data_IF_163991172417
#
_entry.id   IF_163991172417
#
_cell.length_a   1.000
_cell.length_b   1.000
_cell.length_c   1.000
_cell.angle_alpha   90.00
_cell.angle_beta   90.00
_cell.angle_gamma   90.00
#
_symmetry.space_group_name_H-M   'P 1'
#
loop_
_entity.id
_entity.type
_entity.pdbx_description
1 polymer ?
#
# COMPACT_ATOMS: atom_id res chain seq x y z
N UNK A 1 0.87 -14.65 2.65
CA UNK A 1 0.44 -13.33 3.88
C UNK A 1 0.53 -13.61 5.55
N UNK A 2 1.51 -12.78 6.26
CA UNK A 2 1.36 -13.17 7.57
C UNK A 2 -0.04 -13.38 8.35
N UNK A 3 0.36 -14.50 9.16
CA UNK A 3 -0.64 -15.20 9.98
C UNK A 3 -1.35 -14.13 10.84
N UNK A 4 -2.80 -14.30 11.19
CA UNK A 4 -3.03 -13.27 12.17
C UNK A 4 -2.99 -11.86 12.02
N UNK A 5 -2.80 -11.19 10.69
CA UNK A 5 -2.56 -10.04 10.72
C UNK A 5 -3.77 -8.95 10.61
N UNK A 6 -4.56 -9.43 10.18
CA UNK A 6 -5.71 -8.70 10.20
C UNK A 6 -6.26 -8.16 11.32
N UNK A 7 -5.90 -9.23 12.78
CA UNK A 7 -6.71 -9.37 13.85
C UNK A 7 -5.17 -7.56 14.67
N UNK A 8 -4.20 -7.33 13.88
CA UNK A 8 -2.94 -6.64 14.40
C UNK A 8 -3.32 -5.06 14.22
N UNK A 9 -4.52 -4.68 13.63
CA UNK A 9 -5.10 -3.26 13.20
C UNK A 9 -4.54 -1.91 14.43
N UNK A 10 -4.32 -2.34 15.62
CA UNK A 10 -3.81 -1.43 16.53
C UNK A 10 -2.38 -1.25 15.95
N UNK A 11 -1.57 -2.38 16.09
CA UNK A 11 -0.62 -2.41 15.98
C UNK A 11 -0.23 -0.88 14.67
N UNK A 12 -1.15 -1.62 13.59
CA UNK A 12 -0.58 -0.77 12.59
C UNK A 12 -1.14 0.58 12.17
N UNK A 13 -1.74 1.03 13.06
CA UNK A 13 -2.75 2.08 13.03
C UNK A 13 -2.07 2.90 11.99
N UNK A 14 -0.96 3.41 12.73
CA UNK A 14 -0.19 4.70 11.91
C UNK A 14 0.19 4.14 10.59
N UNK A 15 0.33 2.82 10.15
CA UNK A 15 0.47 2.85 8.83
C UNK A 15 -0.61 2.63 8.06
N UNK A 16 -1.92 2.22 8.45
CA UNK A 16 -3.45 1.89 8.02
C UNK A 16 -3.77 3.61 7.82
N UNK A 17 -3.68 4.47 8.63
CA UNK A 17 -4.35 5.44 8.54
C UNK A 17 -3.18 6.73 7.50
N UNK A 18 -1.98 6.38 7.08
CA UNK A 18 -1.13 7.13 7.08
C UNK A 18 -1.09 7.47 5.09
N UNK A 19 -2.13 8.35 4.40
CA UNK A 19 -1.79 8.58 3.35
C UNK A 19 -0.74 9.01 2.34
N UNK A 20 -0.21 8.15 1.72
CA UNK A 20 1.03 8.13 0.71
C UNK A 20 1.05 8.72 0.45
N UNK A 21 0.41 9.94 -0.44
CA UNK A 21 0.56 11.20 -0.92
C UNK A 21 0.07 12.44 -0.47
N UNK A 22 0.39 12.29 1.29
CA UNK A 22 0.41 13.00 1.95
C UNK A 22 1.62 13.61 2.50
N UNK A 23 1.88 14.89 2.04
CA UNK A 23 3.84 15.23 2.57
C UNK A 23 3.58 16.71 3.17
N UNK A 24 5.02 16.92 3.43
CA UNK A 24 5.02 17.69 4.81
C UNK A 24 5.54 18.83 4.16
N UNK A 25 5.17 20.23 3.64
CA UNK A 25 5.19 21.02 3.27
C UNK A 25 6.14 22.21 3.87
N UNK A 26 6.78 22.03 4.92
CA UNK A 26 7.93 22.56 5.80
C UNK A 26 9.16 21.37 5.71
N UNK A 27 9.30 20.65 4.52
CA UNK A 27 10.27 20.22 4.48
C UNK A 27 10.98 20.71 3.64
N UNK A 28 12.41 20.15 3.44
CA UNK A 28 13.15 21.05 2.35
C UNK A 28 13.08 20.92 0.53
N UNK A 29 12.05 19.38 0.33
CA UNK A 29 12.03 18.78 -0.36
C UNK A 29 10.33 18.81 -1.26
N UNK A 30 9.35 19.60 -0.41
CA UNK A 30 8.50 20.18 -0.84
C UNK A 30 8.02 20.49 -2.14
N UNK A 31 8.94 21.16 -2.57
CA UNK A 31 8.75 21.57 -3.75
C UNK A 31 9.07 20.71 -4.94
N UNK A 32 9.21 19.72 -4.49
CA UNK A 32 10.18 18.79 -5.75
C UNK A 32 8.94 17.74 -5.97
N UNK A 33 7.84 17.53 -5.05
CA UNK A 33 6.48 16.73 -4.18
C UNK A 33 5.97 17.68 -5.54
N UNK A 34 5.06 19.01 -5.20
CA UNK A 34 4.66 19.96 -5.81
C UNK A 34 4.97 20.17 -7.36
N UNK A 35 5.70 20.23 -7.78
CA UNK A 35 6.75 20.27 -9.44
C UNK A 35 6.26 18.66 -10.00
N UNK A 36 6.28 17.72 -9.02
CA UNK A 36 6.07 16.11 -9.79
C UNK A 36 7.29 15.59 -10.14
N UNK A 37 8.88 16.20 -9.60
CA UNK A 37 9.53 15.90 -9.58
C UNK A 37 10.27 14.57 -8.74
N UNK A 38 9.75 14.94 -7.77
CA UNK A 38 9.34 13.43 -6.97
C UNK A 38 7.86 12.95 -6.71
N UNK A 39 7.38 11.75 -6.63
CA UNK A 39 6.14 11.48 -6.55
C UNK A 39 5.74 11.39 -4.65
N UNK A 40 7.12 10.77 -3.96
CA UNK A 40 7.13 10.52 -2.51
C UNK A 40 8.19 11.21 -2.01
N UNK A 41 7.32 11.74 -0.80
CA UNK A 41 8.89 11.83 -0.06
C UNK A 41 10.13 10.65 0.83
N UNK A 42 9.70 10.54 2.19
CA UNK A 42 10.29 9.82 2.45
C UNK A 42 10.27 8.01 2.44
N UNK A 43 8.90 8.17 2.00
CA UNK A 43 8.10 6.96 2.38
C UNK A 43 6.82 6.51 0.81
N UNK A 44 6.86 5.79 0.40
CA UNK A 44 6.73 5.31 -0.80
C UNK A 44 4.88 4.15 -0.58
N UNK A 45 4.72 3.95 0.64
CA UNK A 45 3.15 2.97 0.95
C UNK A 45 3.92 1.86 1.78
N UNK A 46 5.10 1.46 1.56
CA UNK A 46 5.64 -0.13 1.82
C UNK A 46 5.66 0.01 3.62
N UNK A 47 4.98 -1.09 3.79
CA UNK A 47 5.21 -1.43 5.73
C UNK A 47 6.47 -1.84 6.07
N UNK A 48 7.11 -2.45 5.40
CA UNK A 48 8.80 -3.00 5.52
C UNK A 48 9.10 -3.44 4.09
N UNK A 49 10.75 -3.39 4.25
CA UNK A 49 11.26 -3.61 3.13
C UNK A 49 11.93 -5.13 3.61
N UNK A 50 11.85 -5.63 4.95
CA UNK A 50 12.60 -6.90 5.45
C UNK A 50 11.26 -7.47 5.71
N UNK A 51 10.85 -8.62 5.07
CA UNK A 51 9.59 -9.09 6.17
C UNK A 51 10.00 -10.66 7.02
N UNK A 52 10.92 -10.66 7.32
CA UNK A 52 11.84 -11.50 8.31
C UNK A 52 12.03 -10.70 9.45
N UNK A 53 12.43 -9.19 10.06
CA UNK A 53 11.96 -8.84 10.78
C UNK A 53 10.48 -8.03 11.10
N UNK A 54 9.59 -7.93 10.05
CA UNK A 54 8.25 -7.62 10.32
C UNK A 54 7.13 -8.75 10.77
N UNK A 55 7.74 -10.21 10.23
CA UNK A 55 7.39 -11.27 11.06
C UNK A 55 7.68 -11.26 12.61
N UNK A 56 9.25 -11.14 12.98
CA UNK A 56 9.70 -10.99 13.98
C UNK A 56 8.82 -9.68 15.20
N UNK A 57 8.54 -9.05 14.28
CA UNK A 57 7.39 -7.94 15.23
C UNK A 57 6.49 -8.33 15.46
N UNK A 58 5.69 -8.57 14.56
CA UNK A 58 4.32 -8.91 14.34
C UNK A 58 3.49 -10.13 14.66
N UNK A 59 4.78 -11.51 14.73
CA UNK A 59 4.49 -12.56 14.82
C UNK A 59 3.80 -13.47 14.02
N UNK A 60 3.28 -14.55 14.33
CA UNK A 60 2.81 -15.70 13.06
C UNK A 60 3.67 -16.38 11.67
N UNK A 61 3.03 -16.40 11.41
CA UNK A 61 3.79 -17.59 9.89
C UNK A 61 3.41 -16.72 8.44
N UNK A 62 4.59 -16.46 7.68
CA UNK A 62 4.44 -16.37 6.46
C UNK A 62 3.77 -17.34 5.78
N UNK A 63 2.28 -17.46 5.38
CA UNK A 63 1.36 -18.33 4.41
C UNK A 63 1.34 -18.31 3.41
N UNK A 64 2.08 -19.11 2.29
CA UNK A 64 1.70 -19.39 1.09
C UNK A 64 1.00 -20.47 0.19
N UNK A 65 0.84 -20.59 -0.89
CA UNK A 65 -0.06 -21.65 -2.03
C UNK A 65 0.40 -21.25 -2.70
N UNK A 66 0.16 -22.42 -3.58
CA UNK A 66 0.41 -22.23 -5.35
C UNK A 66 -1.04 -21.74 -5.39
N UNK A 67 -1.37 -20.98 -6.86
CA UNK A 67 -2.29 -20.33 -7.32
C UNK A 67 -2.16 -20.52 -8.62
N UNK A 68 -3.45 -21.47 -9.50
CA UNK A 68 -3.75 -21.55 -11.02
C UNK A 68 -4.16 -20.22 -11.24
N UNK A 69 -4.35 -20.13 -13.07
CA UNK A 69 -4.41 -19.24 -13.69
C UNK A 69 -6.36 -19.35 -13.27
N UNK A 70 -6.58 -18.48 -13.11
CA UNK A 70 -8.81 -18.18 -12.82
C UNK A 70 -8.38 -18.26 -11.07
N UNK A 71 -7.72 -18.09 -10.35
CA UNK A 71 -7.56 -18.64 -8.87
C UNK A 71 -7.36 -17.21 -8.32
N UNK A 72 -8.83 -17.02 -6.91
CA UNK A 72 -9.10 -15.62 -6.37
C UNK A 72 -8.59 -15.74 -5.45
N UNK A 73 -7.64 -14.53 -4.76
CA UNK A 73 -7.61 -14.64 -3.16
C UNK A 73 -8.38 -13.23 -2.81
N UNK A 74 -9.32 -13.74 -1.65
CA UNK A 74 -9.85 -12.67 -1.27
C UNK A 74 -9.11 -12.41 0.31
N UNK A 75 -8.89 -11.09 0.52
CA UNK A 75 -8.26 -10.78 1.85
C UNK A 75 -8.59 -9.73 2.14
N UNK A 76 -8.61 -8.92 3.45
CA UNK A 76 -8.77 -7.41 4.16
C UNK A 76 -7.95 -6.65 3.84
N UNK A 77 -8.06 -5.54 3.85
CA UNK A 77 -6.73 -4.54 3.40
C UNK A 77 -5.66 -4.40 5.04
N UNK A 78 -6.24 -4.95 6.05
CA UNK A 78 -5.51 -5.03 7.14
C UNK A 78 -4.66 -6.09 6.72
N UNK A 79 -4.91 -6.76 5.91
CA UNK A 79 -4.02 -7.90 5.67
C UNK A 79 -2.24 -7.27 5.64
N UNK A 80 -1.51 -8.04 6.57
CA UNK A 80 -0.17 -8.06 6.09
C UNK A 80 0.35 -9.17 5.00
N UNK A 81 0.41 -8.54 3.74
CA UNK A 81 0.97 -8.79 2.65
C UNK A 81 2.46 -9.25 1.43
N UNK A 82 3.21 -9.81 1.22
CA UNK A 82 4.46 -9.93 0.38
C UNK A 82 4.39 -10.60 -0.80
N UNK A 83 4.86 -10.27 -1.42
CA UNK A 83 5.85 -11.59 -2.66
C UNK A 83 7.10 -11.66 -2.62
N UNK A 84 7.64 -12.86 -2.90
CA UNK A 84 9.02 -13.46 -3.07
C UNK A 84 9.27 -12.53 -4.75
N UNK A 85 10.31 -12.59 -4.93
CA UNK A 85 11.56 -12.32 -6.05
C UNK A 85 11.17 -13.63 -7.07
N UNK A 86 10.75 -13.12 -8.06
CA UNK A 86 10.62 -14.40 -9.41
C UNK A 86 12.23 -14.43 -9.74
N UNK A 87 12.40 -16.21 -9.69
CA UNK A 87 13.73 -16.71 -9.93
C UNK A 87 13.57 -17.66 -10.77
N UNK A 88 12.10 -17.60 -11.27
CA UNK A 88 11.80 -18.18 -12.90
C UNK A 88 11.86 -17.91 -13.72
N UNK A 89 11.53 -18.86 -15.11
CA UNK A 89 11.90 -18.20 -16.33
C UNK A 89 10.36 -17.75 -17.27
N UNK A 90 9.41 -17.37 -16.28
CA UNK A 90 8.20 -17.26 -16.30
C UNK A 90 7.26 -16.24 -15.54
N UNK A 91 6.61 -15.25 -16.20
CA UNK A 91 5.97 -14.29 -15.98
C UNK A 91 4.88 -14.50 -14.96
N UNK A 92 4.92 -14.07 -13.71
CA UNK A 92 3.69 -14.29 -12.60
C UNK A 92 3.06 -12.38 -12.87
N UNK A 93 1.59 -12.75 -13.71
CA UNK A 93 0.84 -11.95 -13.71
C UNK A 93 -0.57 -11.95 -12.83
N UNK A 94 -1.15 -10.57 -12.17
CA UNK A 94 -2.42 -10.97 -11.34
C UNK A 94 -2.90 -9.51 -11.43
N UNK A 95 -4.29 -9.35 -11.32
CA UNK A 95 -5.37 -8.22 -11.35
C UNK A 95 -5.87 -8.47 -9.75
N UNK A 96 -5.18 -6.67 -9.43
CA UNK A 96 -5.86 -6.32 -8.07
C UNK A 96 -7.34 -5.45 -8.56
N UNK A 97 -8.28 -5.80 -7.06
CA UNK A 97 -9.19 -5.24 -7.09
C UNK A 97 -9.89 -4.73 -5.68
N UNK A 98 -10.12 -3.80 -5.87
CA UNK A 98 -10.38 -3.50 -4.32
C UNK A 98 -11.47 -2.70 -3.95
N UNK A 99 -12.40 -3.32 -3.12
CA UNK A 99 -13.99 -3.09 -2.75
C UNK A 99 -13.97 -2.53 -1.47
N UNK A 100 -14.78 -1.14 -1.53
CA UNK A 100 -15.41 -0.63 -0.29
C UNK A 100 -17.27 -0.48 0.05
N UNK A 101 -17.71 -0.66 0.80
CA UNK A 101 -18.75 -0.14 0.73
C UNK A 101 -19.29 1.33 0.47
N UNK A 102 -20.39 0.81 -0.49
CA UNK A 102 -21.23 2.36 -0.95
C UNK A 102 -21.33 3.58 -0.12
N UNK A 103 -21.60 2.85 1.02
CA UNK A 103 -21.70 3.91 1.83
C UNK A 103 -20.68 4.79 2.72
N UNK A 104 -19.84 4.08 2.47
CA UNK A 104 -18.64 5.13 2.51
C UNK A 104 -17.70 5.83 2.08
N UNK A 105 -17.02 6.95 2.35
CA UNK A 105 -16.21 8.03 1.60
C UNK A 105 -15.70 7.37 0.94
N UNK A 106 -15.39 8.22 -0.83
CA UNK A 106 -14.57 7.14 -1.58
C UNK A 106 -13.62 8.70 -2.19
N UNK A 107 -12.26 7.76 -1.92
CA UNK A 107 -11.20 8.81 -2.64
C UNK A 107 -11.32 9.42 -4.07
N UNK A 108 -11.88 10.96 -3.93
CA UNK A 108 -11.45 11.69 -5.81
C UNK A 108 -10.66 11.13 -6.04
N UNK A 109 -9.96 11.06 -5.77
CA UNK A 109 -8.17 10.79 -6.69
C UNK A 109 -8.47 9.82 -7.58
N UNK A 110 -9.30 8.61 -7.21
CA UNK A 110 -9.32 7.73 -8.06
C UNK A 110 -10.60 7.11 -8.60
N UNK A 111 -11.37 8.22 -8.80
CA UNK A 111 -12.54 8.13 -9.70
C UNK A 111 -12.65 8.86 -11.40
N UNK A 112 -13.44 7.99 -12.00
CA UNK A 112 -13.19 8.58 -13.36
C UNK A 112 -12.74 7.72 -14.59
N UNK A 113 -12.62 8.54 -15.72
CA UNK A 113 -12.21 7.71 -17.02
C UNK A 113 -10.92 7.99 -16.94
N UNK A 114 -10.35 9.12 -16.42
CA UNK A 114 -8.95 9.56 -16.36
C UNK A 114 -8.76 10.19 -14.65
N UNK A 115 -8.30 9.18 -13.70
CA UNK A 115 -8.34 9.58 -12.44
C UNK A 115 -6.88 10.51 -11.88
N UNK A 116 -6.95 11.20 -11.21
CA UNK A 116 -5.93 11.97 -10.56
C UNK A 116 -4.19 10.85 -9.96
N UNK A 117 -4.55 10.04 -9.26
CA UNK A 117 -4.69 8.93 -8.66
C UNK A 117 -3.27 9.33 -8.22
N UNK A 118 -1.64 8.58 -8.07
CA UNK A 118 -1.17 9.51 -7.60
C UNK A 118 -0.13 10.54 -8.50
N UNK A 119 -0.76 10.92 -9.17
CA UNK A 119 -0.34 12.65 -10.27
C UNK A 119 -0.04 13.65 -8.77
N UNK A 120 0.70 14.65 -9.11
CA UNK A 120 0.92 15.91 -8.69
C UNK A 120 0.22 16.50 -8.04
N UNK A 121 -1.06 16.47 -9.11
CA UNK A 121 -2.66 17.41 -7.79
C UNK A 121 -3.41 16.28 -7.47
N UNK A 122 -2.70 15.22 -7.00
CA UNK A 122 -3.57 14.33 -5.66
C UNK A 122 -3.02 14.34 -4.41
N UNK A 123 -1.71 15.44 -4.37
CA UNK A 123 -0.75 15.48 -3.63
C UNK A 123 -1.70 16.22 -2.46
N UNK A 124 -1.48 15.77 -1.15
CA UNK A 124 -2.20 16.61 -0.41
C UNK A 124 -1.06 16.97 0.69
N UNK A 125 -0.69 18.85 0.83
CA UNK A 125 0.05 19.42 1.44
C UNK A 125 -0.14 19.39 2.79
N UNK A 126 0.86 19.12 3.90
CA UNK A 126 -0.09 19.08 5.41
C UNK A 126 2.09 19.97 5.90
N UNK A 127 1.54 20.75 6.97
CA UNK A 127 2.25 20.93 8.16
C UNK A 127 2.46 19.89 8.80
N UNK A 128 4.22 19.46 8.70
CA UNK A 128 4.80 18.18 9.74
C UNK A 128 5.62 19.02 10.96
#
# INVERSE_FOLDING_TARGET
ILENSPGQEDKLRHYLRRDVDAYCTNYPDAGEIESGKKTWQDWDGRLSSNPVSLREKLGGRWLTTEYKMGDVLVFSSATVHASLDNHSDRYRLSADSRYQLASEPVDERWIGENPIAHGPAGKKGKIC
#
